data_IF_348481010059
#
_entry.id   IF_348481010059
#
_cell.length_a   1.000
_cell.length_b   1.000
_cell.length_c   1.000
_cell.angle_alpha   90.00
_cell.angle_beta   90.00
_cell.angle_gamma   90.00
#
_symmetry.space_group_name_H-M   'P 1'
#
loop_
_entity.id
_entity.type
_entity.pdbx_description
1 polymer ?
#
# COMPACT_ATOMS: atom_id res chain seq x y z
N UNK A 1 44.18 11.50 30.43
CA UNK A 1 43.33 12.01 29.80
C UNK A 1 41.89 12.56 30.20
N UNK A 2 40.74 13.61 30.11
CA UNK A 2 39.44 13.47 30.14
C UNK A 2 39.00 12.52 29.04
N UNK A 3 38.56 11.64 29.57
CA UNK A 3 38.04 10.23 29.10
C UNK A 3 36.77 10.29 27.87
N UNK A 4 36.98 10.31 26.54
CA UNK A 4 36.63 10.85 25.67
C UNK A 4 34.89 10.47 26.02
N UNK A 5 33.98 11.28 25.92
CA UNK A 5 32.43 11.14 26.15
C UNK A 5 32.01 10.18 24.73
N UNK A 6 31.11 8.60 24.98
CA UNK A 6 31.08 8.23 23.54
C UNK A 6 29.85 7.75 23.88
N UNK A 7 28.87 7.80 22.99
CA UNK A 7 28.05 7.54 22.32
C UNK A 7 27.24 6.61 21.44
N UNK A 8 26.47 5.81 21.65
CA UNK A 8 26.49 4.34 20.56
C UNK A 8 24.29 5.37 20.25
N UNK A 9 24.34 5.27 18.77
CA UNK A 9 23.20 5.72 18.15
C UNK A 9 22.39 4.21 18.04
N UNK A 10 21.59 3.60 18.07
CA UNK A 10 20.29 2.82 17.69
C UNK A 10 19.67 3.38 16.69
N UNK A 11 19.09 2.67 15.23
CA UNK A 11 18.70 3.06 14.72
C UNK A 11 18.11 2.20 13.40
N UNK A 12 17.21 2.61 13.06
CA UNK A 12 16.66 1.26 11.95
C UNK A 12 17.37 2.04 10.99
N UNK A 13 17.37 0.98 9.82
CA UNK A 13 18.06 0.89 8.50
C UNK A 13 17.70 2.14 7.61
N UNK A 14 16.01 2.11 7.44
CA UNK A 14 15.92 3.54 6.83
C UNK A 14 16.18 4.65 7.42
N UNK A 15 16.30 4.82 8.91
CA UNK A 15 16.80 6.15 9.26
C UNK A 15 18.25 6.59 9.70
N UNK A 16 19.38 5.96 8.50
CA UNK A 16 20.64 5.62 8.53
C UNK A 16 20.93 7.44 8.13
N UNK A 17 20.16 7.90 7.35
CA UNK A 17 20.96 9.26 6.86
C UNK A 17 21.00 10.25 8.49
N UNK A 18 19.42 10.08 9.30
CA UNK A 18 19.23 10.89 10.42
C UNK A 18 20.21 10.74 11.16
N UNK A 19 20.56 8.87 11.62
CA UNK A 19 22.24 8.84 12.26
C UNK A 19 23.36 9.09 12.05
N UNK A 20 23.72 9.50 10.98
CA UNK A 20 24.61 9.68 10.61
C UNK A 20 24.82 10.96 10.19
N UNK A 21 23.57 12.11 9.88
CA UNK A 21 23.67 13.83 10.30
C UNK A 21 23.85 13.81 12.16
N UNK A 22 23.49 13.06 12.83
CA UNK A 22 23.07 13.42 14.30
C UNK A 22 24.46 13.32 14.71
N UNK A 23 25.10 12.25 14.54
CA UNK A 23 26.75 12.04 14.58
C UNK A 23 27.69 12.75 13.93
N UNK A 24 27.52 13.29 12.53
CA UNK A 24 28.20 14.12 12.06
C UNK A 24 27.85 15.72 12.88
N UNK A 25 26.96 15.81 13.34
CA UNK A 25 26.80 17.31 14.07
C UNK A 25 27.37 17.08 16.21
N UNK A 26 26.76 15.87 16.33
CA UNK A 26 27.46 15.96 17.88
C UNK A 26 29.07 15.84 17.55
N UNK A 27 29.88 15.50 16.29
CA UNK A 27 31.39 15.26 16.56
C UNK A 27 31.59 16.36 16.23
N UNK A 28 30.83 17.11 15.63
CA UNK A 28 31.28 18.40 14.80
C UNK A 28 31.78 19.85 16.28
N UNK A 29 30.09 19.66 17.00
CA UNK A 29 30.26 20.67 17.78
C UNK A 29 31.04 20.14 18.99
N UNK A 30 31.86 18.46 19.38
CA UNK A 30 32.23 18.51 20.13
C UNK A 30 33.79 18.72 19.60
N UNK A 31 34.39 19.04 18.18
CA UNK A 31 35.32 19.54 18.06
C UNK A 31 35.58 20.90 17.80
N UNK A 32 34.98 21.75 18.55
CA UNK A 32 35.00 23.25 19.08
C UNK A 32 36.09 23.65 19.62
N UNK A 33 36.88 24.54 20.13
CA UNK A 33 37.08 24.93 20.81
C UNK A 33 38.28 23.85 21.66
N UNK A 34 38.77 22.44 20.60
CA UNK A 34 39.48 21.51 21.08
C UNK A 34 39.79 21.00 22.58
N UNK A 35 38.30 20.99 23.09
CA UNK A 35 38.22 19.96 24.83
C UNK A 35 37.74 18.58 24.96
N UNK A 36 37.03 18.01 25.24
CA UNK A 36 36.73 16.93 25.52
C UNK A 36 35.87 16.31 24.16
N UNK A 37 36.53 15.49 23.46
CA UNK A 37 35.67 14.98 22.35
C UNK A 37 34.40 13.82 22.90
N UNK A 38 33.64 13.93 21.99
CA UNK A 38 32.43 13.11 21.79
C UNK A 38 32.81 12.41 20.33
N UNK A 39 32.68 10.64 20.86
CA UNK A 39 32.88 9.41 19.69
C UNK A 39 31.53 9.10 19.53
N UNK A 40 30.87 8.85 18.23
CA UNK A 40 30.02 8.60 17.74
C UNK A 40 30.02 6.94 17.43
N UNK A 41 29.61 5.90 17.93
CA UNK A 41 29.44 4.75 16.55
C UNK A 41 27.95 4.44 16.59
N UNK A 42 27.43 4.16 15.31
CA UNK A 42 26.53 3.85 14.09
C UNK A 42 26.77 2.84 13.61
N UNK A 43 25.93 1.69 13.75
CA UNK A 43 25.72 0.78 13.07
C UNK A 43 26.02 0.35 11.86
N UNK A 44 26.03 1.55 10.74
CA UNK A 44 26.50 1.72 9.10
C UNK A 44 28.25 1.74 9.41
N UNK A 45 28.85 1.77 10.24
CA UNK A 45 30.40 1.63 10.40
C UNK A 45 30.93 0.41 10.31
N UNK A 46 30.09 -0.77 10.47
CA UNK A 46 30.52 -2.55 10.87
C UNK A 46 31.34 -2.62 9.73
N UNK A 47 32.66 -2.79 9.56
CA UNK A 47 33.22 -3.66 8.42
C UNK A 47 32.96 -4.54 7.88
N UNK A 48 32.84 -4.71 6.39
CA UNK A 48 32.48 -5.51 5.46
C UNK A 48 33.21 -7.20 6.07
N UNK A 49 32.60 -8.06 6.60
CA UNK A 49 33.09 -9.21 6.85
C UNK A 49 33.73 -9.33 7.92
N UNK A 50 33.50 -8.50 9.42
CA UNK A 50 33.16 -8.48 10.95
C UNK A 50 32.03 -9.67 11.24
N UNK A 51 32.86 -9.98 12.34
CA UNK A 51 31.72 -10.58 13.13
C UNK A 51 30.22 -9.73 14.00
N UNK A 52 29.84 -8.86 12.69
CA UNK A 52 28.62 -7.55 13.12
C UNK A 52 28.44 -7.71 14.72
N UNK A 53 28.16 -9.13 15.05
CA UNK A 53 27.45 -9.31 16.66
C UNK A 53 28.32 -8.76 17.64
N UNK A 54 29.65 -9.29 17.78
CA UNK A 54 31.21 -8.62 18.07
C UNK A 54 31.27 -7.31 18.22
N UNK A 55 31.39 -6.49 17.24
CA UNK A 55 30.97 -5.35 17.07
C UNK A 55 30.62 -4.45 17.60
N UNK A 56 28.70 -4.59 17.39
CA UNK A 56 27.96 -3.84 18.48
C UNK A 56 27.81 -4.33 20.09
N UNK A 57 28.56 -5.69 20.43
CA UNK A 57 28.87 -5.97 22.05
C UNK A 57 30.02 -4.88 22.37
N UNK A 58 30.87 -4.28 21.70
CA UNK A 58 32.36 -3.79 22.27
C UNK A 58 32.26 -2.05 22.50
N UNK A 59 31.15 -1.90 21.07
CA UNK A 59 30.85 -0.51 21.23
C UNK A 59 29.67 -0.04 21.77
N UNK A 60 28.91 -0.95 22.27
CA UNK A 60 27.93 -0.84 22.79
C UNK A 60 27.98 -0.54 24.82
N UNK A 61 29.21 -1.62 24.62
CA UNK A 61 30.14 -1.70 26.03
C UNK A 61 30.95 -0.77 26.66
N UNK A 62 31.56 -0.09 25.61
CA UNK A 62 32.77 1.30 25.49
C UNK A 62 31.75 2.18 25.82
N UNK A 63 30.14 2.38 25.29
CA UNK A 63 29.81 3.68 24.85
C UNK A 63 29.06 4.20 26.49
N UNK A 64 29.12 5.28 26.90
CA UNK A 64 29.12 5.95 27.60
C UNK A 64 27.03 6.46 28.23
N UNK A 65 26.45 6.77 27.06
CA UNK A 65 25.29 6.82 26.47
C UNK A 65 25.04 6.03 25.40
N UNK A 66 23.63 5.56 24.97
CA UNK A 66 22.89 5.24 24.00
C UNK A 66 21.69 5.88 23.95
N UNK A 67 21.69 6.51 22.72
CA UNK A 67 20.91 7.73 21.64
C UNK A 67 19.91 6.46 20.75
N UNK A 68 18.48 5.89 21.37
CA UNK A 68 17.58 5.53 20.22
C UNK A 68 16.67 6.69 19.77
N UNK A 69 16.87 6.40 18.31
CA UNK A 69 15.95 6.96 17.34
C UNK A 69 14.82 6.18 17.04
N UNK A 70 13.88 7.17 17.49
CA UNK A 70 12.37 5.89 17.57
C UNK A 70 11.29 7.31 17.14
N UNK A 71 11.63 6.78 15.42
CA UNK A 71 10.75 7.59 14.23
C UNK A 71 9.09 7.44 14.22
N UNK A 72 8.60 5.84 14.37
CA UNK A 72 7.58 5.93 14.02
C UNK A 72 7.53 4.53 14.92
N UNK A 73 5.93 4.48 15.71
CA UNK A 73 5.71 3.30 16.52
C UNK A 73 5.10 2.04 16.24
N UNK A 74 4.96 2.04 14.72
CA UNK A 74 4.16 1.20 14.14
C UNK A 74 5.38 0.09 13.60
N UNK A 75 6.49 0.65 13.60
CA UNK A 75 7.82 -0.63 12.73
C UNK A 75 7.98 -1.68 13.73
N UNK A 76 9.16 -2.30 13.21
CA UNK A 76 9.51 -3.31 13.90
C UNK A 76 10.90 -2.39 14.10
N UNK A 77 10.68 -2.83 16.24
CA UNK A 77 11.99 -2.25 16.70
C UNK A 77 13.17 -3.32 17.09
N UNK A 78 12.89 -4.53 16.66
CA UNK A 78 13.32 -6.08 18.09
C UNK A 78 14.62 -5.76 17.65
N UNK A 79 15.11 -5.25 16.65
CA UNK A 79 16.70 -4.58 16.68
C UNK A 79 17.02 -4.12 17.87
N UNK A 80 16.63 -2.49 17.28
CA UNK A 80 16.95 -1.62 18.61
C UNK A 80 16.94 -2.16 20.16
N UNK A 81 15.76 -2.71 20.31
CA UNK A 81 15.19 -3.51 21.43
C UNK A 81 16.36 -4.50 21.93
N UNK A 82 16.71 -4.97 21.28
CA UNK A 82 18.36 -6.06 21.58
C UNK A 82 19.25 -4.93 21.73
N UNK A 83 19.75 -4.04 21.11
CA UNK A 83 20.72 -3.00 21.27
C UNK A 83 20.77 -2.26 22.55
N UNK A 84 19.36 -1.91 23.16
CA UNK A 84 19.38 -1.31 24.48
C UNK A 84 19.25 -2.48 25.22
N UNK A 85 19.07 -3.41 25.22
CA UNK A 85 18.94 -4.78 26.10
C UNK A 85 20.00 -5.23 26.47
N UNK A 86 21.29 -5.18 25.13
CA UNK A 86 22.47 -5.22 25.69
C UNK A 86 23.45 -4.05 26.68
N UNK A 87 23.11 -2.99 26.05
CA UNK A 87 23.42 -2.06 26.86
C UNK A 87 23.21 -1.71 27.72
N UNK A 88 22.12 -2.04 28.16
CA UNK A 88 21.58 -2.21 29.96
C UNK A 88 21.82 -3.02 30.64
N UNK A 89 22.42 -4.25 30.16
CA UNK A 89 22.99 -5.61 31.00
C UNK A 89 24.16 -5.09 30.84
N UNK A 90 25.04 -4.80 30.04
CA UNK A 90 26.51 -4.91 30.38
C UNK A 90 26.74 -3.44 31.21
N UNK A 91 25.83 -2.01 31.62
CA UNK A 91 26.12 -1.02 32.61
C UNK A 91 26.01 -1.59 33.86
N UNK A 92 24.73 -2.60 34.02
CA UNK A 92 24.00 -3.33 34.90
C UNK A 92 25.25 -3.99 35.68
N UNK A 93 25.98 -5.53 35.07
CA UNK A 93 26.99 -5.80 35.38
C UNK A 93 28.15 -5.15 35.36
N UNK A 94 28.51 -3.85 35.44
CA UNK A 94 29.19 -3.06 36.06
C UNK A 94 28.75 -1.93 36.86
N UNK A 95 27.65 -2.04 37.41
CA UNK A 95 27.06 -1.29 38.19
C UNK A 95 27.58 -0.32 37.83
N UNK A 96 27.27 0.43 36.50
CA UNK A 96 27.14 1.64 36.47
C UNK A 96 25.73 2.45 36.01
N UNK A 97 25.56 3.61 35.76
CA UNK A 97 23.57 4.15 35.71
C UNK A 97 24.24 3.76 34.42
N UNK A 98 22.88 3.38 33.54
CA UNK A 98 22.01 3.13 32.20
C UNK A 98 21.99 4.30 31.68
N UNK A 99 22.19 5.10 30.77
CA UNK A 99 21.77 6.48 30.25
C UNK A 99 21.20 6.14 28.49
N UNK A 100 20.03 5.74 28.38
CA UNK A 100 19.31 5.53 27.19
C UNK A 100 18.48 7.19 27.19
N UNK A 101 18.93 7.63 25.88
CA UNK A 101 18.12 8.80 25.41
C UNK A 101 17.02 8.42 23.93
N UNK A 102 16.04 8.90 24.47
CA UNK A 102 15.15 8.46 22.92
C UNK A 102 14.14 9.52 22.51
N UNK A 103 13.91 9.30 21.33
CA UNK A 103 13.21 10.62 20.07
C UNK A 103 12.22 10.22 19.41
N UNK A 104 11.40 10.31 19.73
CA UNK A 104 10.05 10.63 19.48
C UNK A 104 9.21 11.66 19.13
N UNK A 105 8.44 11.46 18.23
CA UNK A 105 7.08 12.49 18.13
C UNK A 105 6.08 12.35 18.93
N UNK A 106 5.74 11.19 19.65
CA UNK A 106 4.80 11.23 21.27
C UNK A 106 5.97 10.66 22.13
N UNK A 107 5.19 11.34 23.43
CA UNK A 107 5.94 10.95 24.88
C UNK A 107 5.65 10.02 24.76
N UNK A 108 4.56 9.19 24.25
CA UNK A 108 3.96 7.37 25.02
C UNK A 108 5.28 6.79 24.72
N UNK A 109 5.78 5.99 25.50
CA UNK A 109 7.05 4.69 24.77
C UNK A 109 5.86 3.72 24.44
N UNK A 110 5.93 2.93 23.05
CA UNK A 110 5.13 2.03 22.66
C UNK A 110 6.34 0.60 23.38
N UNK A 111 7.30 0.92 23.95
CA UNK A 111 7.92 -0.42 24.80
C UNK A 111 7.85 0.11 26.15
N UNK A 112 7.25 -1.03 26.86
CA UNK A 112 7.68 -0.46 28.32
C UNK A 112 8.95 -1.07 28.92
N UNK A 113 10.07 -1.33 27.95
CA UNK A 113 11.38 -1.21 28.60
C UNK A 113 11.83 0.56 28.62
N UNK A 114 11.16 1.37 27.50
CA UNK A 114 11.20 3.00 27.67
C UNK A 114 11.14 4.03 28.44
N UNK A 115 10.02 3.04 29.26
CA UNK A 115 8.96 3.97 30.28
C UNK A 115 10.07 4.56 31.40
N UNK A 116 11.19 4.04 31.57
CA UNK A 116 11.92 4.33 32.50
C UNK A 116 13.12 5.60 31.63
N UNK A 117 13.02 5.65 30.95
CA UNK A 117 14.39 5.74 29.90
C UNK A 117 13.77 7.38 29.69
N UNK A 118 14.79 8.59 29.64
CA UNK A 118 15.06 9.83 29.42
C UNK A 118 14.21 10.25 27.55
N UNK A 119 13.38 10.78 27.58
CA UNK A 119 12.56 11.12 26.36
C UNK A 119 13.05 12.49 25.86
N UNK A 120 13.24 12.65 24.54
CA UNK A 120 13.40 14.09 23.99
C UNK A 120 12.22 13.92 22.94
N UNK A 121 11.16 15.10 22.67
CA UNK A 121 10.54 15.19 21.94
C UNK A 121 11.45 15.78 20.37
N UNK A 122 10.68 15.86 19.43
CA UNK A 122 11.75 16.20 17.85
C UNK A 122 11.60 17.84 17.77
N UNK A 123 10.61 18.27 18.31
CA UNK A 123 10.11 20.01 18.17
C UNK A 123 11.59 20.17 17.75
N UNK A 124 11.90 21.75 17.03
CA UNK A 124 12.79 22.59 17.61
C UNK A 124 13.57 22.66 18.94
N UNK A 125 12.66 23.06 20.10
CA UNK A 125 12.84 23.55 21.48
C UNK A 125 13.57 22.46 22.07
N UNK A 126 12.98 21.48 21.70
CA UNK A 126 13.39 19.77 22.71
C UNK A 126 14.26 19.38 22.08
N UNK A 127 14.99 19.57 20.51
CA UNK A 127 16.20 18.98 19.87
C UNK A 127 16.94 19.53 20.39
N UNK A 128 17.36 21.65 20.80
CA UNK A 128 17.56 22.08 21.63
C UNK A 128 17.77 22.22 22.71
N UNK A 129 16.89 21.44 23.38
CA UNK A 129 17.02 21.09 24.87
C UNK A 129 18.12 20.17 25.23
N UNK A 130 17.83 19.21 24.53
CA UNK A 130 19.33 17.91 23.73
C UNK A 130 20.15 18.02 24.05
N UNK A 131 21.15 19.04 22.80
CA UNK A 131 22.16 19.51 22.55
C UNK A 131 22.31 20.18 24.15
N UNK A 132 21.83 20.94 24.23
CA UNK A 132 21.91 22.05 26.00
C UNK A 132 22.44 20.85 27.29
N UNK A 133 21.35 19.83 27.24
CA UNK A 133 22.03 18.62 28.12
C UNK A 133 23.10 18.10 27.96
N UNK A 134 23.12 17.67 26.85
CA UNK A 134 24.77 17.29 26.11
C UNK A 134 25.40 17.92 26.55
N UNK A 135 25.43 18.88 25.84
CA UNK A 135 27.18 19.77 26.14
C UNK A 135 27.39 20.60 26.83
N UNK A 136 26.29 21.48 27.43
CA UNK A 136 26.42 22.92 28.18
C UNK A 136 25.96 22.52 29.53
N UNK A 137 24.79 21.33 29.81
CA UNK A 137 24.83 21.72 31.48
C UNK A 137 25.35 19.91 32.15
N UNK A 138 25.62 19.52 32.74
CA UNK A 138 25.51 18.02 33.38
C UNK A 138 25.24 17.31 33.65
N UNK A 139 24.51 17.16 32.74
CA UNK A 139 23.19 15.86 32.48
C UNK A 139 23.40 14.89 32.87
N UNK A 140 24.80 14.41 31.80
CA UNK A 140 25.18 12.98 31.52
C UNK A 140 26.71 12.77 32.31
N UNK A 141 26.94 13.82 33.03
CA UNK A 141 28.44 13.63 33.99
C UNK A 141 28.31 14.56 35.21
N UNK A 142 29.21 14.55 35.53
CA UNK A 142 30.01 15.41 36.88
C UNK A 142 30.25 16.70 36.58
N UNK A 143 30.60 16.63 35.02
CA UNK A 143 30.80 18.30 34.47
C UNK A 143 30.23 18.76 33.08
N UNK A 144 29.79 19.53 32.60
CA UNK A 144 29.43 19.80 31.34
C UNK A 144 30.23 19.19 30.16
N UNK A 145 30.18 18.49 28.66
CA UNK A 145 31.30 18.56 27.90
C UNK A 145 31.97 19.81 27.79
N UNK A 146 31.03 20.59 27.31
CA UNK A 146 31.14 22.06 26.83
C UNK A 146 30.13 23.10 27.50
N UNK A 147 30.64 23.82 28.54
CA UNK A 147 29.83 24.98 29.43
C UNK A 147 29.73 25.80 28.42
N UNK A 148 30.14 26.36 27.52
CA UNK A 148 30.14 27.84 26.55
C UNK A 148 29.85 27.49 25.71
N UNK A 149 29.34 26.70 24.91
CA UNK A 149 28.94 26.17 23.51
C UNK A 149 28.30 27.08 22.88
N UNK A 150 27.15 27.25 23.62
CA UNK A 150 26.24 28.35 23.21
C UNK A 150 26.17 29.66 23.23
N UNK A 151 27.16 29.82 24.15
CA UNK A 151 27.77 31.51 24.30
C UNK A 151 29.04 31.48 23.35
N UNK A 152 29.76 30.73 23.28
CA UNK A 152 30.99 30.90 22.42
C UNK A 152 30.74 30.74 20.92
N UNK A 153 29.72 29.77 20.39
CA UNK A 153 29.09 29.00 19.11
C UNK A 153 28.04 29.04 18.88
N UNK A 154 27.51 30.09 18.88
CA UNK A 154 25.70 30.31 19.11
C UNK A 154 25.79 29.78 17.84
N UNK A 155 26.03 30.17 16.73
CA UNK A 155 25.56 30.04 15.55
C UNK A 155 25.67 28.88 14.78
N UNK A 156 26.78 28.18 15.17
CA UNK A 156 27.02 26.62 15.23
C UNK A 156 26.09 25.66 15.91
N UNK A 157 25.82 25.72 17.35
CA UNK A 157 24.43 25.66 17.92
C UNK A 157 23.21 25.48 17.40
N UNK A 158 22.94 26.71 17.22
CA UNK A 158 21.55 26.96 16.54
C UNK A 158 21.59 26.20 15.06
N UNK A 159 22.72 26.41 14.23
CA UNK A 159 22.54 25.21 12.95
C UNK A 159 22.59 24.24 12.93
N UNK A 160 23.03 23.03 14.20
CA UNK A 160 22.98 22.03 14.36
C UNK A 160 21.74 21.60 15.04
N UNK A 161 20.78 22.51 15.48
CA UNK A 161 19.67 22.07 15.89
C UNK A 161 18.49 22.05 15.12
N UNK A 162 18.53 23.06 14.50
CA UNK A 162 17.51 23.55 13.02
C UNK A 162 17.98 22.39 12.32
N UNK A 163 19.34 22.22 11.70
CA UNK A 163 19.05 20.49 10.82
C UNK A 163 19.16 19.84 10.95
N UNK A 164 19.09 19.02 12.96
CA UNK A 164 18.70 18.09 13.07
C UNK A 164 16.80 17.78 13.38
N UNK A 165 16.40 19.24 13.23
CA UNK A 165 15.19 19.29 13.58
C UNK A 165 14.66 19.32 12.24
N UNK A 166 15.24 19.37 11.72
CA UNK A 166 14.82 19.38 9.89
C UNK A 166 14.30 17.84 9.34
N UNK A 167 15.20 17.38 9.88
CA UNK A 167 15.69 15.60 9.15
C UNK A 167 14.74 15.19 10.15
N UNK A 168 14.58 15.33 11.47
CA UNK A 168 13.40 14.60 12.34
C UNK A 168 12.15 15.23 11.92
N UNK A 169 12.12 15.97 11.36
CA UNK A 169 10.77 16.48 10.38
C UNK A 169 10.25 15.32 9.35
N UNK A 170 11.65 15.22 8.24
CA UNK A 170 10.97 14.53 7.31
C UNK A 170 11.12 13.45 7.13
N UNK A 171 10.83 12.70 8.18
CA UNK A 171 11.64 11.27 8.52
C UNK A 171 10.37 10.79 9.11
N UNK A 172 10.12 11.66 10.33
CA UNK A 172 8.24 11.38 10.94
C UNK A 172 7.13 11.50 10.07
N UNK A 173 7.52 12.22 8.81
CA UNK A 173 6.35 12.45 8.21
C UNK A 173 6.03 10.97 7.85
N UNK A 174 4.42 10.21 8.28
CA UNK A 174 4.21 9.19 7.81
C UNK A 174 4.54 9.04 7.09
N UNK A 175 5.31 7.57 6.38
CA UNK A 175 5.45 6.97 5.09
C UNK A 175 4.53 7.06 4.33
N UNK A 176 3.88 7.92 3.56
CA UNK A 176 2.54 7.51 2.73
C UNK A 176 3.17 6.92 1.86
N UNK A 177 2.67 5.55 2.25
CA UNK A 177 3.12 4.49 1.31
C UNK A 177 1.95 4.57 -0.11
N UNK A 178 1.10 4.98 0.38
CA UNK A 178 0.03 5.44 -0.93
C UNK A 178 0.17 7.47 -0.73
N UNK A 179 0.62 7.50 -1.94
CA UNK A 179 1.30 9.10 -1.75
C UNK A 179 -0.42 10.03 -2.26
N UNK A 180 -1.19 8.95 -3.24
CA UNK A 180 -2.52 9.76 -3.01
C UNK A 180 -3.37 9.28 -2.52
N UNK A 181 -4.21 9.90 -1.82
CA UNK A 181 -5.30 9.59 -0.64
C UNK A 181 -6.07 10.40 -0.10
N UNK A 182 -7.43 10.16 -0.13
CA UNK A 182 -8.27 10.98 0.04
C UNK A 182 -9.45 10.61 1.19
N UNK A 183 -9.04 11.10 2.61
CA UNK A 183 -10.35 10.94 3.52
C UNK A 183 -11.28 11.63 3.70
N UNK A 184 -12.35 11.14 4.02
CA UNK A 184 -13.93 11.96 4.23
C UNK A 184 -14.45 11.86 5.34
N UNK A 185 -14.19 12.99 6.01
CA UNK A 185 -14.70 13.39 7.67
C UNK A 185 -15.97 13.67 7.56
N UNK A 186 -17.09 13.07 7.93
CA UNK A 186 -18.34 13.21 8.06
C UNK A 186 -19.15 14.07 8.75
N UNK A 187 -17.74 14.58 10.16
CA UNK A 187 -18.19 15.86 10.53
C UNK A 187 -17.14 16.08 11.95
N UNK A 188 -16.99 17.75 12.55
CA UNK A 188 -16.53 17.38 14.13
C UNK A 188 -17.55 16.55 15.23
N UNK A 189 -16.71 15.88 16.02
CA UNK A 189 -16.87 14.80 17.12
C UNK A 189 -18.44 14.64 17.41
N UNK A 190 -18.92 16.55 17.75
CA UNK A 190 -19.93 17.15 18.52
C UNK A 190 -21.14 17.35 17.99
N UNK A 191 -20.68 17.72 16.48
CA UNK A 191 -21.83 18.25 15.44
C UNK A 191 -22.34 16.68 15.18
N UNK A 192 -21.40 15.20 14.86
CA UNK A 192 -21.72 13.92 14.35
C UNK A 192 -23.18 13.34 14.96
N UNK A 193 -22.97 13.67 16.18
CA UNK A 193 -23.45 13.04 16.97
C UNK A 193 -25.56 13.35 16.86
N UNK A 194 -25.25 14.59 16.60
CA UNK A 194 -26.42 15.52 16.62
C UNK A 194 -27.13 15.69 14.95
N UNK A 195 -26.17 15.09 14.20
CA UNK A 195 -26.57 14.76 12.62
C UNK A 195 -27.04 13.15 12.89
N UNK A 196 -26.26 12.31 13.67
CA UNK A 196 -26.85 10.80 13.02
C UNK A 196 -28.27 11.28 14.30
N UNK A 197 -28.29 11.20 15.20
CA UNK A 197 -29.81 11.46 15.59
C UNK A 197 -30.70 11.97 14.15
N UNK A 198 -30.59 13.43 13.24
CA UNK A 198 -31.45 13.43 12.83
C UNK A 198 -31.92 12.51 12.06
N UNK A 199 -30.62 11.76 10.88
CA UNK A 199 -30.60 11.29 9.68
C UNK A 199 -31.06 9.95 10.11
N UNK A 200 -31.64 9.64 11.52
CA UNK A 200 -31.75 8.48 12.07
C UNK A 200 -32.82 7.80 11.01
N UNK A 201 -33.89 8.43 11.15
CA UNK A 201 -34.96 8.16 10.74
C UNK A 201 -35.17 7.93 8.85
N UNK A 202 -34.53 8.52 8.27
CA UNK A 202 -33.81 8.59 7.16
C UNK A 202 -33.35 7.02 6.75
N UNK A 203 -33.86 6.35 5.42
CA UNK A 203 -33.19 4.98 4.74
C UNK A 203 -31.60 4.82 4.73
N UNK A 204 -31.04 3.89 4.99
CA UNK A 204 -29.54 4.12 4.84
C UNK A 204 -28.72 4.91 3.71
N UNK A 205 -29.00 4.86 2.24
CA UNK A 205 -28.55 5.38 1.72
C UNK A 205 -28.97 7.06 1.88
N UNK A 206 -29.89 7.50 1.90
CA UNK A 206 -30.06 8.93 2.08
C UNK A 206 -29.29 9.56 3.65
N UNK A 207 -29.40 8.94 4.40
CA UNK A 207 -28.48 9.01 5.69
C UNK A 207 -26.60 9.01 4.68
N UNK A 208 -26.26 8.10 4.36
CA UNK A 208 -25.00 8.23 3.78
C UNK A 208 -24.84 9.66 3.05
N UNK A 209 -25.61 9.78 1.76
CA UNK A 209 -25.59 10.95 1.41
C UNK A 209 -25.52 12.33 1.89
N UNK A 210 -26.76 12.19 3.29
CA UNK A 210 -26.73 13.27 4.37
C UNK A 210 -25.36 13.48 4.77
N UNK A 211 -24.72 12.77 4.94
CA UNK A 211 -23.15 12.72 5.63
C UNK A 211 -22.17 13.25 4.52
N UNK A 212 -22.22 12.39 3.36
CA UNK A 212 -21.34 12.53 2.27
C UNK A 212 -21.33 13.70 2.21
N UNK A 213 -22.69 14.81 2.17
CA UNK A 213 -22.58 16.39 1.64
C UNK A 213 -21.92 17.34 2.57
N UNK A 214 -21.90 17.05 3.64
CA UNK A 214 -21.04 17.96 4.53
C UNK A 214 -19.97 17.30 5.10
N UNK A 215 -19.30 16.31 4.43
CA UNK A 215 -18.21 15.39 5.16
C UNK A 215 -16.76 16.58 4.28
N UNK A 216 -16.11 16.47 5.38
CA UNK A 216 -14.85 17.71 4.97
C UNK A 216 -13.82 16.74 4.58
N UNK A 217 -13.49 17.26 2.82
CA UNK A 217 -12.47 16.43 2.08
C UNK A 217 -10.80 16.63 2.95
N UNK A 218 -10.57 15.40 3.09
CA UNK A 218 -8.61 16.13 3.77
C UNK A 218 -7.78 14.98 2.17
N UNK A 219 -7.22 15.83 1.79
CA UNK A 219 -6.16 15.24 0.30
C UNK A 219 -5.00 15.98 0.42
N UNK A 220 -3.79 15.18 -0.05
CA UNK A 220 -2.88 15.87 -0.37
C UNK A 220 -2.79 16.67 -1.89
N UNK A 221 -1.90 17.59 -2.19
CA UNK A 221 -2.03 18.41 -3.47
C UNK A 221 -2.46 17.35 -4.47
N UNK A 222 -1.14 16.69 -4.60
CA UNK A 222 -1.27 15.38 -5.62
C UNK A 222 -2.58 14.90 -6.20
N UNK A 223 -3.24 14.58 -4.68
CA UNK A 223 -4.69 14.04 -4.77
C UNK A 223 -5.82 14.56 -5.10
N UNK A 224 -5.94 15.92 -4.36
CA UNK A 224 -6.41 17.19 -4.84
C UNK A 224 -6.94 17.79 -6.60
N UNK A 225 -5.45 17.70 -6.88
CA UNK A 225 -4.58 17.80 -8.94
C UNK A 225 -5.50 16.54 -9.57
N UNK A 226 -5.53 15.42 -8.80
CA UNK A 226 -5.63 14.19 -9.49
C UNK A 226 -7.47 14.26 -9.72
N UNK A 227 -8.31 14.41 -8.64
CA UNK A 227 -9.59 14.76 -8.43
C UNK A 227 -10.24 15.92 -8.88
N UNK A 228 -9.83 17.01 -8.79
CA UNK A 228 -10.54 18.37 -9.37
C UNK A 228 -9.57 19.11 -10.26
N UNK A 229 -8.40 18.62 -10.68
CA UNK A 229 -7.65 19.55 -11.54
C UNK A 229 -6.47 20.36 -10.86
N UNK A 230 -5.56 21.19 -11.41
CA UNK A 230 -4.82 21.93 -10.52
C UNK A 230 -4.91 23.39 -10.29
N UNK A 231 -5.80 23.85 -10.84
CA UNK A 231 -6.64 24.99 -10.40
C UNK A 231 -7.72 25.16 -8.87
N UNK A 232 -8.15 23.86 -8.16
CA UNK A 232 -8.24 23.69 -7.19
C UNK A 232 -7.18 23.78 -5.94
N UNK A 233 -8.15 24.93 -4.77
CA UNK A 233 -7.09 25.15 -3.25
C UNK A 233 -7.74 24.23 -2.84
N UNK A 234 -8.92 23.88 -2.83
CA UNK A 234 -9.39 22.99 -1.55
C UNK A 234 -10.77 22.00 -2.29
N UNK A 235 -10.96 20.95 -2.03
CA UNK A 235 -11.63 19.39 -2.31
C UNK A 235 -12.62 19.62 -1.30
N UNK A 236 -13.98 20.03 -1.81
CA UNK A 236 -15.56 20.06 -1.19
C UNK A 236 -15.94 18.91 -2.00
N UNK A 237 -16.98 18.51 -1.44
CA UNK A 237 -17.83 17.08 -2.12
C UNK A 237 -18.75 17.86 -3.50
N UNK A 238 -19.22 19.02 -3.65
CA UNK A 238 -19.65 19.51 -4.86
C UNK A 238 -18.79 19.71 -5.99
N UNK A 239 -17.53 20.09 -5.56
CA UNK A 239 -16.05 19.89 -6.54
C UNK A 239 -15.94 18.48 -7.17
N UNK A 240 -15.90 17.50 -6.35
CA UNK A 240 -16.16 16.18 -6.23
C UNK A 240 -16.67 15.33 -7.48
N UNK A 241 -18.24 15.93 -7.27
CA UNK A 241 -19.65 15.57 -7.86
C UNK A 241 -19.06 16.71 -9.33
N UNK A 242 -18.95 17.21 -9.65
CA UNK A 242 -18.94 18.47 -10.34
C UNK A 242 -17.78 17.93 -11.64
N UNK A 243 -16.53 18.06 -10.76
CA UNK A 243 -15.41 17.10 -11.36
C UNK A 243 -15.57 15.82 -11.97
N UNK A 244 -16.45 14.86 -11.24
CA UNK A 244 -17.27 13.65 -12.47
C UNK A 244 -17.79 13.77 -13.42
N UNK A 245 -18.58 14.76 -13.98
CA UNK A 245 -19.02 14.87 -14.30
C UNK A 245 -18.74 15.57 -15.91
N UNK A 246 -16.80 16.05 -15.66
CA UNK A 246 -16.46 16.22 -17.11
C UNK A 246 -15.66 15.24 -17.43
N UNK A 247 -15.04 14.35 -16.14
CA UNK A 247 -13.95 13.34 -16.47
C UNK A 247 -13.98 11.98 -16.30
N UNK A 248 -14.97 11.00 -15.56
CA UNK A 248 -15.68 9.84 -15.53
C UNK A 248 -17.33 9.45 -15.57
N UNK A 249 -17.68 8.24 -15.64
CA UNK A 249 -18.92 7.83 -15.40
C UNK A 249 -19.44 7.92 -13.71
N UNK A 250 -18.65 8.77 -13.02
CA UNK A 250 -19.19 8.96 -11.51
C UNK A 250 -19.46 7.03 -10.83
N UNK A 251 -19.46 6.28 -11.08
CA UNK A 251 -19.78 5.27 -10.88
C UNK A 251 -18.27 4.89 -9.15
N UNK A 252 -17.71 5.17 -9.00
CA UNK A 252 -17.12 4.96 -8.38
C UNK A 252 -17.45 5.73 -7.02
N UNK A 253 -18.09 6.91 -6.81
CA UNK A 253 -18.71 7.13 -5.83
C UNK A 253 -20.20 6.76 -5.63
N UNK A 254 -20.74 6.30 -6.25
CA UNK A 254 -22.21 5.72 -6.43
C UNK A 254 -21.87 4.47 -5.52
N UNK A 255 -20.69 4.00 -5.98
CA UNK A 255 -20.42 2.64 -5.41
C UNK A 255 -19.51 3.30 -4.18
N UNK A 256 -19.17 3.97 -3.53
CA UNK A 256 -18.61 4.93 -2.58
C UNK A 256 -19.83 5.02 -1.16
N UNK A 257 -20.84 5.74 -2.33
CA UNK A 257 -22.39 6.10 -1.50
C UNK A 257 -22.90 4.78 -0.92
N UNK A 258 -22.95 3.86 -1.81
CA UNK A 258 -23.58 2.54 -1.57
C UNK A 258 -22.88 1.87 -0.45
N UNK A 259 -21.22 1.56 -0.60
CA UNK A 259 -20.63 1.04 0.60
C UNK A 259 -20.95 1.66 1.98
N UNK A 260 -20.82 3.09 2.16
CA UNK A 260 -21.29 4.18 3.14
C UNK A 260 -22.55 3.82 3.53
N UNK A 261 -23.91 3.65 2.74
CA UNK A 261 -24.64 3.40 3.07
C UNK A 261 -25.24 2.15 3.82
N UNK A 262 -24.41 0.92 3.19
CA UNK A 262 -24.44 -0.54 4.01
C UNK A 262 -23.72 -0.70 5.39
N UNK A 263 -22.75 0.36 5.94
CA UNK A 263 -22.00 0.60 7.09
C UNK A 263 -23.06 1.01 8.13
N UNK A 264 -23.92 1.55 7.49
CA UNK A 264 -25.30 2.30 8.14
C UNK A 264 -25.80 1.19 8.90
N UNK A 265 -25.85 -0.08 8.22
CA UNK A 265 -26.71 -1.25 8.63
C UNK A 265 -26.80 -2.32 10.22
N UNK A 266 -27.43 -2.39 10.67
CA UNK A 266 -26.90 -3.27 12.27
C UNK A 266 -26.72 -4.50 12.09
N UNK A 267 -25.90 -4.82 10.94
CA UNK A 267 -25.37 -6.29 10.88
C UNK A 267 -24.11 -6.48 11.51
N UNK A 268 -23.21 -7.33 12.19
CA UNK A 268 -22.58 -7.71 13.15
C UNK A 268 -20.95 -6.84 12.84
N UNK A 269 -20.57 -6.19 13.97
CA UNK A 269 -19.12 -5.78 13.53
C UNK A 269 -18.21 -6.67 13.01
N UNK A 270 -18.08 -7.81 13.38
CA UNK A 270 -17.12 -8.73 13.23
C UNK A 270 -17.50 -8.85 11.58
N UNK A 271 -18.24 -8.70 11.20
CA UNK A 271 -18.87 -9.22 9.53
C UNK A 271 -17.68 -7.81 8.77
N UNK A 272 -17.66 -6.88 9.23
CA UNK A 272 -17.49 -5.20 8.87
C UNK A 272 -16.50 -5.19 8.73
N UNK A 273 -15.66 -6.40 9.12
CA UNK A 273 -13.53 -5.85 9.27
C UNK A 273 -12.92 -5.99 8.28
N UNK A 274 -13.23 -6.54 7.46
CA UNK A 274 -12.34 -7.08 6.07
C UNK A 274 -12.66 -7.56 5.08
N UNK A 275 -13.77 -6.52 4.07
CA UNK A 275 -13.42 -6.49 2.77
C UNK A 275 -12.90 -4.78 2.40
N UNK A 276 -11.72 -4.89 1.89
CA UNK A 276 -11.16 -4.26 1.14
C UNK A 276 -12.00 -3.96 -0.08
N UNK A 277 -12.47 -2.48 -0.41
CA UNK A 277 -13.61 -2.73 -1.40
C UNK A 277 -12.58 -1.97 -2.77
N UNK A 278 -12.78 -2.52 -3.73
CA UNK A 278 -12.08 -1.66 -4.76
C UNK A 278 -13.37 -1.38 -5.69
N UNK A 279 -13.25 0.07 -5.59
CA UNK A 279 -14.17 1.00 -6.64
C UNK A 279 -13.87 0.86 -7.97
N UNK A 280 -14.97 1.36 -8.78
CA UNK A 280 -14.55 1.68 -10.46
C UNK A 280 -13.54 2.10 -10.44
N UNK A 281 -12.45 1.79 -11.69
CA UNK A 281 -11.63 2.73 -11.37
C UNK A 281 -11.32 4.35 -12.25
N UNK A 282 -10.59 4.73 -12.22
CA UNK A 282 -10.75 6.24 -12.02
C UNK A 282 -9.66 6.76 -13.48
N UNK A 283 -10.02 7.23 -14.42
CA UNK A 283 -8.96 7.76 -15.85
C UNK A 283 -8.49 9.39 -15.32
N UNK A 284 -7.35 9.56 -15.16
CA UNK A 284 -6.81 11.22 -15.26
C UNK A 284 -4.81 10.92 -15.90
N UNK A 285 -5.44 12.52 -16.35
CA UNK A 285 -3.56 12.40 -16.94
C UNK A 285 -3.02 11.56 -17.52
N UNK A 286 -3.94 10.95 -18.16
CA UNK A 286 -3.63 9.22 -19.24
C UNK A 286 -3.25 8.30 -18.45
N UNK A 287 -3.34 8.29 -17.05
CA UNK A 287 -2.89 7.36 -16.14
C UNK A 287 -4.23 6.39 -15.63
N UNK A 288 -4.66 5.43 -15.34
CA UNK A 288 -5.36 4.92 -14.69
C UNK A 288 -5.26 4.42 -13.03
N UNK A 289 -5.92 4.80 -11.92
CA UNK A 289 -6.40 4.89 -11.09
C UNK A 289 -7.07 4.14 -10.45
N UNK A 290 -7.26 2.92 -9.50
CA UNK A 290 -7.63 1.95 -8.96
C UNK A 290 -8.08 2.76 -7.36
N UNK A 291 -9.22 3.29 -7.05
CA UNK A 291 -9.97 3.85 -5.64
C UNK A 291 -9.87 2.52 -5.26
N UNK A 292 -8.99 2.26 -3.55
CA UNK A 292 -9.37 1.25 -2.76
C UNK A 292 -9.95 2.04 -1.27
N UNK A 293 -10.85 1.21 -0.93
CA UNK A 293 -11.46 1.56 0.52
C UNK A 293 -10.31 1.21 1.13
N UNK A 294 -9.39 1.52 2.16
CA UNK A 294 -8.33 1.24 2.97
C UNK A 294 -8.71 1.14 4.28
N UNK A 295 -9.38 1.87 5.03
CA UNK A 295 -9.86 1.96 6.00
C UNK A 295 -11.69 2.38 6.01
N UNK A 296 -12.07 1.78 7.01
CA UNK A 296 -13.62 2.59 7.70
C UNK A 296 -13.51 2.76 8.96
N UNK A 297 -13.42 3.98 9.55
CA UNK A 297 -13.53 4.35 10.95
C UNK A 297 -15.07 4.52 11.45
N UNK A 298 -15.07 3.91 13.22
CA UNK A 298 -16.05 4.36 13.49
C UNK A 298 -16.03 4.84 14.84
N UNK A 299 -16.77 5.72 15.07
CA UNK A 299 -17.18 6.52 16.53
C UNK A 299 -18.49 5.87 17.10
N UNK A 300 -18.99 5.28 18.49
CA UNK A 300 -20.06 4.42 18.95
C UNK A 300 -20.72 4.39 17.54
N UNK A 301 -20.13 2.66 17.28
CA UNK A 301 -21.12 2.00 15.86
C UNK A 301 -21.35 3.14 14.80
N UNK A 302 -21.04 4.19 14.59
CA UNK A 302 -21.53 4.85 13.91
C UNK A 302 -20.13 5.05 12.75
N UNK A 303 -20.38 5.12 11.44
CA UNK A 303 -19.26 5.40 10.40
C UNK A 303 -18.79 7.19 10.60
N UNK A 304 -17.52 7.26 11.21
CA UNK A 304 -17.27 8.74 11.40
C UNK A 304 -15.96 9.12 10.43
N UNK A 305 -15.00 8.34 9.86
CA UNK A 305 -14.49 8.45 8.23
C UNK A 305 -13.72 7.84 7.60
N UNK A 306 -13.94 7.51 6.01
CA UNK A 306 -13.47 6.73 5.20
C UNK A 306 -12.17 7.11 4.31
N UNK A 307 -11.20 6.54 4.55
CA UNK A 307 -9.99 6.65 4.15
C UNK A 307 -9.90 6.01 2.73
N UNK A 308 -9.39 6.75 1.37
CA UNK A 308 -9.73 5.56 0.52
C UNK A 308 -7.86 6.32 0.04
N UNK A 309 -7.62 4.86 -0.92
CA UNK A 309 -6.69 5.49 -1.99
C UNK A 309 -6.71 5.26 -3.10
N UNK A 310 -5.69 6.09 -3.70
CA UNK A 310 -6.03 5.58 -5.57
C UNK A 310 -4.34 4.90 -5.60
N UNK A 311 -4.78 3.85 -6.18
CA UNK A 311 -3.47 2.95 -7.20
C UNK A 311 -3.12 3.07 -8.05
N UNK A 312 -2.27 3.45 -8.35
CA UNK A 312 -1.67 3.94 -10.47
C UNK A 312 -1.84 2.51 -11.04
N UNK A 313 -2.39 2.43 -12.06
CA UNK A 313 -2.47 0.80 -12.73
C UNK A 313 -1.21 0.82 -13.74
N UNK A 314 -0.85 -0.46 -13.93
CA UNK A 314 0.01 -0.37 -14.99
C UNK A 314 -0.36 0.49 -16.03
N UNK A 315 0.69 1.24 -17.00
CA UNK A 315 0.20 1.80 -18.09
C UNK A 315 -0.32 0.64 -19.45
N UNK A 316 0.50 -0.75 -19.24
CA UNK A 316 -0.45 -2.42 -19.94
C UNK A 316 -1.02 -2.82 -18.78
N UNK A 317 -2.83 -1.80 -18.37
CA UNK A 317 -3.12 -2.18 -17.80
C UNK A 317 -4.11 -3.44 -18.65
N UNK A 318 -4.60 -4.63 -18.67
CA UNK A 318 -5.13 -5.53 -19.68
C UNK A 318 -6.59 -4.70 -19.76
N UNK A 319 -6.58 -3.65 -19.63
CA UNK A 319 -8.17 -2.99 -19.36
C UNK A 319 -8.23 -2.27 -20.69
N UNK A 320 -9.46 -2.85 -21.79
CA UNK A 320 -9.60 -2.42 -22.52
C UNK A 320 -9.66 -1.24 -22.95
N UNK A 321 -10.37 -0.27 -21.72
CA UNK A 321 -10.79 0.75 -21.70
C UNK A 321 -9.41 1.72 -22.04
N UNK A 322 -8.46 1.28 -21.60
CA UNK A 322 -6.90 2.30 -21.64
C UNK A 322 -6.34 2.50 -23.06
N UNK A 323 -6.53 1.09 -23.46
CA UNK A 323 -6.37 1.12 -24.53
C UNK A 323 -6.64 1.73 -25.72
N UNK A 324 -8.01 1.83 -25.58
CA UNK A 324 -8.75 2.97 -26.27
C UNK A 324 -8.22 4.02 -26.14
N UNK A 325 -8.36 4.72 -24.74
CA UNK A 325 -7.78 5.80 -24.07
C UNK A 325 -6.49 6.51 -24.77
N UNK A 326 -5.73 5.71 -25.28
CA UNK A 326 -4.12 5.76 -25.65
C UNK A 326 -4.38 5.93 -27.04
N UNK A 327 -5.54 6.21 -27.69
CA UNK A 327 -5.57 6.10 -29.22
C UNK A 327 -4.96 4.96 -29.58
N UNK A 328 -4.66 3.54 -29.50
CA UNK A 328 -4.63 2.41 -30.12
C UNK A 328 -5.09 2.18 -30.99
N UNK A 329 -4.46 1.40 -32.12
CA UNK A 329 -5.31 0.85 -33.06
C UNK A 329 -6.22 0.08 -32.79
N UNK A 330 -7.67 0.10 -33.53
CA UNK A 330 -9.04 -0.34 -33.06
C UNK A 330 -8.60 -2.15 -32.85
N UNK A 331 -7.64 -2.68 -33.61
CA UNK A 331 -7.26 -4.02 -34.07
C UNK A 331 -6.56 -4.19 -32.89
N UNK A 332 -5.25 -3.81 -32.26
CA UNK A 332 -4.88 -4.23 -31.51
C UNK A 332 -5.50 -4.14 -30.16
N UNK A 333 -6.28 -3.08 -29.62
CA UNK A 333 -7.51 -2.98 -28.57
C UNK A 333 -7.93 -4.69 -28.73
N UNK A 334 -8.73 -5.24 -29.91
CA UNK A 334 -9.62 -5.98 -29.73
C UNK A 334 -8.77 -7.28 -29.59
N UNK A 335 -7.71 -7.45 -30.21
CA UNK A 335 -6.47 -8.75 -29.91
C UNK A 335 -6.53 -8.59 -28.74
N UNK A 336 -6.27 -8.06 -27.94
CA UNK A 336 -6.17 -7.62 -26.76
C UNK A 336 -7.23 -8.18 -25.57
N UNK A 337 -8.17 -7.67 -26.39
CA UNK A 337 -9.49 -8.32 -25.45
C UNK A 337 -9.65 -9.81 -25.85
N UNK A 338 -9.69 -10.12 -26.66
CA UNK A 338 -9.99 -11.65 -26.74
C UNK A 338 -8.67 -12.58 -26.25
N UNK A 339 -7.57 -11.70 -25.97
CA UNK A 339 -6.40 -12.59 -25.32
C UNK A 339 -6.50 -12.51 -23.78
N UNK A 340 -7.30 -11.66 -22.92
CA UNK A 340 -7.55 -11.47 -21.68
C UNK A 340 -8.36 -12.48 -21.36
N UNK A 341 -9.52 -12.68 -22.58
CA UNK A 341 -10.96 -13.22 -22.55
C UNK A 341 -10.61 -14.86 -22.28
N UNK A 342 -9.33 -15.21 -23.49
CA UNK A 342 -8.58 -16.39 -23.56
C UNK A 342 -8.27 -17.18 -22.45
N UNK A 343 -6.91 -16.21 -21.59
CA UNK A 343 -6.08 -15.89 -20.24
C UNK A 343 -7.63 -16.23 -19.45
N UNK A 344 -8.65 -15.95 -19.22
CA UNK A 344 -9.46 -15.78 -18.02
C UNK A 344 -10.25 -17.27 -18.04
N UNK A 345 -10.72 -17.93 -19.51
CA UNK A 345 -11.49 -19.13 -19.63
C UNK A 345 -10.39 -19.68 -19.16
N UNK A 346 -9.28 -19.88 -19.95
CA UNK A 346 -8.35 -21.01 -18.96
C UNK A 346 -8.07 -21.15 -17.59
N UNK A 347 -7.86 -19.85 -16.98
CA UNK A 347 -7.11 -19.99 -15.59
C UNK A 347 -8.10 -19.58 -14.45
N UNK A 348 -9.49 -19.23 -14.68
CA UNK A 348 -10.51 -19.18 -14.04
C UNK A 348 -11.27 -20.24 -13.91
N UNK A 349 -11.48 -21.27 -15.18
CA UNK A 349 -12.38 -22.35 -15.69
C UNK A 349 -11.47 -23.55 -16.01
N UNK A 350 -11.20 -23.85 -16.71
CA UNK A 350 -9.93 -24.57 -17.85
C UNK A 350 -9.31 -25.39 -16.60
N UNK A 351 -8.19 -24.77 -15.96
CA UNK A 351 -7.31 -25.39 -15.18
C UNK A 351 -7.57 -25.83 -13.59
N UNK A 352 -8.25 -24.68 -13.22
CA UNK A 352 -9.18 -25.33 -11.96
C UNK A 352 -9.75 -26.61 -11.83
N UNK A 353 -10.93 -26.62 -12.77
CA UNK A 353 -11.64 -28.00 -13.60
C UNK A 353 -10.62 -29.10 -13.16
N UNK A 354 -9.84 -28.74 -14.46
CA UNK A 354 -8.69 -30.24 -15.16
C UNK A 354 -7.63 -30.99 -13.72
N UNK A 355 -7.27 -29.67 -13.11
CA UNK A 355 -6.26 -29.94 -11.66
C UNK A 355 -7.22 -30.43 -10.69
N UNK A 356 -8.72 -29.96 -10.24
CA UNK A 356 -9.36 -30.77 -9.17
C UNK A 356 -9.94 -32.39 -9.87
N UNK A 357 -10.02 -32.71 -11.36
CA UNK A 357 -10.31 -34.00 -11.47
C UNK A 357 -8.78 -34.77 -11.89
N UNK A 358 -8.22 -34.70 -11.99
CA UNK A 358 -6.67 -34.81 -12.31
C UNK A 358 -6.31 -35.91 -10.80
N UNK A 359 -6.43 -35.21 -10.11
CA UNK A 359 -6.73 -35.74 -8.65
C UNK A 359 -7.71 -36.78 -8.42
N UNK A 360 -8.53 -36.86 -8.83
CA UNK A 360 -9.45 -37.81 -8.68
C UNK A 360 -8.84 -39.48 -9.47
N UNK A 361 -8.99 -40.29 -8.43
CA UNK A 361 -8.61 -41.43 -8.78
C UNK A 361 -10.08 -41.97 -9.33
N UNK A 362 -10.42 -42.84 -9.95
CA UNK A 362 -11.76 -43.68 -10.69
C UNK A 362 -12.62 -44.80 -9.45
N UNK A 363 -11.76 -44.95 -8.40
CA UNK A 363 -12.27 -45.19 -7.11
C UNK A 363 -12.54 -44.27 -5.92
N UNK A 364 -13.17 -42.85 -6.68
CA UNK A 364 -13.77 -41.98 -5.77
C UNK A 364 -14.55 -42.01 -4.64
N UNK A 365 -14.54 -41.36 -3.34
CA UNK A 365 -15.47 -41.59 -2.65
C UNK A 365 -16.72 -40.46 -3.58
N UNK A 366 -18.18 -41.02 -2.81
CA UNK A 366 -19.17 -39.86 -3.04
C UNK A 366 -18.84 -38.09 -2.42
N UNK A 367 -18.20 -38.01 -1.38
CA UNK A 367 -18.13 -36.74 -0.79
C UNK A 367 -16.66 -36.04 -1.69
N UNK A 368 -15.89 -36.70 -2.40
CA UNK A 368 -14.91 -36.39 -3.44
C UNK A 368 -15.34 -36.07 -4.61
N UNK A 369 -16.46 -36.23 -5.04
CA UNK A 369 -17.19 -35.98 -6.22
C UNK A 369 -18.41 -34.43 -6.05
N UNK A 370 -18.69 -34.67 -4.96
CA UNK A 370 -19.27 -33.16 -4.56
C UNK A 370 -18.32 -32.21 -4.28
N UNK A 371 -17.62 -32.29 -3.87
CA UNK A 371 -16.25 -31.39 -3.75
C UNK A 371 -15.97 -30.74 -5.32
N UNK A 372 -15.98 -31.52 -5.89
CA UNK A 372 -15.68 -31.64 -7.61
C UNK A 372 -17.22 -30.70 -8.06
N UNK A 373 -18.40 -31.30 -8.03
CA UNK A 373 -19.15 -30.43 -8.64
C UNK A 373 -19.52 -29.05 -7.79
N UNK A 374 -19.09 -28.56 -6.77
CA UNK A 374 -19.67 -27.63 -6.24
C UNK A 374 -18.13 -26.70 -6.89
N UNK A 375 -16.81 -26.98 -6.76
CA UNK A 375 -15.79 -26.07 -7.72
C UNK A 375 -16.29 -25.74 -9.33
N UNK A 376 -16.94 -27.20 -9.63
CA UNK A 376 -17.36 -26.76 -11.05
C UNK A 376 -18.83 -25.64 -11.07
N UNK A 377 -19.41 -25.56 -9.79
CA UNK A 377 -20.23 -24.45 -9.99
C UNK A 377 -19.70 -22.63 -9.29
N UNK A 378 -18.44 -22.82 -9.14
CA UNK A 378 -17.84 -22.00 -8.44
C UNK A 378 -17.30 -21.39 -9.32
N UNK A 379 -16.81 -22.16 -10.31
CA UNK A 379 -15.95 -21.76 -11.74
C UNK A 379 -16.88 -20.83 -12.72
N UNK A 380 -18.06 -21.84 -12.76
CA UNK A 380 -19.61 -21.06 -13.52
C UNK A 380 -20.14 -19.75 -13.25
N UNK A 381 -20.12 -19.74 -11.61
CA UNK A 381 -20.43 -18.76 -11.08
C UNK A 381 -19.52 -17.57 -11.25
N UNK A 382 -18.29 -17.84 -10.65
CA UNK A 382 -16.98 -17.22 -11.75
C UNK A 382 -17.18 -16.62 -12.57
N UNK A 383 -17.56 -17.42 -13.70
CA UNK A 383 -17.59 -16.66 -15.22
C UNK A 383 -18.81 -16.07 -15.69
N UNK A 384 -19.77 -16.35 -14.67
CA UNK A 384 -21.25 -15.69 -14.57
C UNK A 384 -21.11 -14.32 -14.31
N UNK A 385 -20.25 -14.27 -12.48
CA UNK A 385 -20.23 -12.93 -12.00
C UNK A 385 -19.23 -11.65 -13.04
N UNK A 386 -18.12 -12.44 -13.92
CA UNK A 386 -17.07 -12.00 -14.60
C UNK A 386 -18.18 -11.06 -15.84
N UNK A 387 -19.28 -12.24 -16.28
CA UNK A 387 -20.25 -11.53 -17.51
C UNK A 387 -20.46 -10.49 -16.81
N UNK A 388 -21.46 -10.63 -15.55
CA UNK A 388 -22.26 -9.69 -14.95
C UNK A 388 -21.69 -8.40 -14.41
N UNK A 389 -20.34 -8.25 -13.19
CA UNK A 389 -19.43 -7.10 -13.32
C UNK A 389 -18.55 -6.75 -14.25
N UNK A 390 -17.97 -7.56 -15.75
CA UNK A 390 -17.13 -7.02 -16.25
C UNK A 390 -18.07 -6.32 -17.56
N UNK A 391 -18.45 -5.27 -17.09
CA UNK A 391 -18.83 -4.22 -18.50
C UNK A 391 -18.77 -5.12 -20.19
N UNK A 392 -19.95 -5.43 -20.16
CA UNK A 392 -20.41 -5.93 -21.51
C UNK A 392 -20.60 -5.02 -22.29
N UNK A 393 -20.97 -3.41 -21.95
CA UNK A 393 -20.89 -2.07 -22.61
C UNK A 393 -19.39 -2.20 -23.75
N UNK A 394 -18.54 -2.90 -22.72
CA UNK A 394 -16.89 -2.46 -23.61
C UNK A 394 -17.34 -3.80 -24.85
N UNK A 395 -18.36 -4.66 -25.24
CA UNK A 395 -18.82 -5.02 -26.08
C UNK A 395 -19.59 -4.80 -27.29
N UNK A 396 -20.21 -3.43 -26.44
CA UNK A 396 -21.19 -3.09 -27.52
C UNK A 396 -20.69 -1.82 -28.30
N UNK A 397 -19.63 -1.21 -27.66
CA UNK A 397 -18.06 0.00 -28.09
C UNK A 397 -17.18 -1.13 -29.43
N UNK A 398 -17.44 -2.22 -28.92
CA UNK A 398 -17.32 -3.36 -30.18
C UNK A 398 -17.81 -3.60 -31.52
N UNK A 399 -18.97 -3.36 -31.06
CA UNK A 399 -20.56 -3.96 -32.01
C UNK A 399 -19.82 -3.35 -33.52
N UNK A 400 -19.04 -2.16 -33.43
CA UNK A 400 -18.74 -0.90 -34.77
C UNK A 400 -17.13 -2.03 -34.86
N UNK A 401 -16.66 -2.73 -33.69
CA UNK A 401 -15.38 -3.76 -34.04
C UNK A 401 -15.37 -5.18 -34.87
N UNK A 402 -16.85 -5.06 -34.54
CA UNK A 402 -17.21 -6.60 -34.98
C UNK A 402 -17.51 -6.45 -36.69
N UNK A 403 -17.78 -5.33 -37.59
CA UNK A 403 -17.33 -5.13 -38.69
C UNK A 403 -16.13 -4.95 -39.00
N UNK A 404 -15.11 -4.19 -38.06
CA UNK A 404 -14.05 -3.79 -39.28
C UNK A 404 -12.86 -5.02 -39.23
N UNK A 405 -13.52 -6.00 -38.36
CA UNK A 405 -11.73 -7.22 -38.37
C UNK A 405 -13.31 -7.83 -39.19
N UNK A 406 -12.67 -8.88 -39.93
CA UNK A 406 -13.70 -9.89 -40.34
C UNK A 406 -13.31 -11.55 -39.89
N UNK A 407 -13.26 -11.01 -38.62
CA UNK A 407 -13.34 -12.21 -37.48
C UNK A 407 -14.27 -13.46 -37.48
N UNK A 408 -15.52 -13.05 -38.64
CA UNK A 408 -16.24 -14.20 -39.43
C UNK A 408 -15.68 -14.83 -40.29
N UNK A 409 -14.24 -14.35 -40.43
CA UNK A 409 -13.74 -15.56 -41.19
C UNK A 409 -12.25 -16.04 -40.77
N UNK A 410 -11.94 -16.05 -39.31
CA UNK A 410 -10.97 -16.38 -38.44
C UNK A 410 -11.29 -18.19 -38.35
N UNK A 411 -10.91 -18.94 -38.79
CA UNK A 411 -11.03 -20.45 -39.19
C UNK A 411 -11.19 -20.59 -38.03
N UNK A 412 -9.95 -20.42 -36.98
CA UNK A 412 -10.26 -21.01 -35.68
C UNK A 412 -11.22 -20.80 -34.94
N UNK A 413 -11.61 -19.75 -34.85
CA UNK A 413 -12.65 -18.88 -33.76
C UNK A 413 -13.68 -19.37 -34.32
N UNK A 414 -14.17 -19.86 -35.49
CA UNK A 414 -15.12 -20.39 -36.26
C UNK A 414 -15.15 -21.94 -35.62
N UNK A 415 -14.25 -22.58 -35.71
CA UNK A 415 -13.89 -23.86 -35.09
C UNK A 415 -13.95 -24.01 -33.82
N UNK A 416 -13.91 -22.91 -32.97
CA UNK A 416 -13.88 -23.14 -31.42
C UNK A 416 -15.67 -22.74 -31.07
N UNK A 417 -16.24 -21.75 -31.97
CA UNK A 417 -17.34 -21.58 -31.29
C UNK A 417 -17.93 -22.95 -31.91
N UNK A 418 -17.84 -23.57 -33.45
CA UNK A 418 -18.69 -24.49 -33.66
C UNK A 418 -18.93 -25.63 -32.51
N UNK A 419 -17.57 -26.13 -31.74
CA UNK A 419 -17.30 -26.55 -31.06
C UNK A 419 -17.74 -27.08 -29.66
N UNK A 420 -17.98 -25.18 -29.35
CA UNK A 420 -18.05 -24.94 -28.08
C UNK A 420 -19.54 -25.88 -27.50
N UNK A 421 -20.89 -25.45 -28.23
CA UNK A 421 -21.74 -26.15 -27.63
C UNK A 421 -21.99 -27.63 -27.63
N UNK A 422 -20.75 -28.33 -28.38
CA UNK A 422 -20.54 -30.12 -28.18
C UNK A 422 -19.81 -29.97 -26.98
N UNK A 423 -19.03 -29.11 -26.60
CA UNK A 423 -18.01 -29.40 -25.56
C UNK A 423 -18.85 -29.45 -23.97
N UNK A 424 -19.94 -28.22 -23.86
CA UNK A 424 -20.67 -28.09 -23.09
C UNK A 424 -21.05 -29.53 -22.75
N UNK A 425 -21.72 -30.11 -24.14
CA UNK A 425 -22.97 -30.97 -23.64
C UNK A 425 -22.35 -32.11 -23.49
N UNK A 426 -20.91 -32.56 -23.90
CA UNK A 426 -20.07 -33.42 -22.92
C UNK A 426 -19.69 -33.47 -21.83
N UNK A 427 -19.38 -32.10 -21.14
CA UNK A 427 -18.76 -31.82 -20.21
C UNK A 427 -19.77 -32.19 -19.06
N UNK A 428 -21.08 -31.42 -19.62
CA UNK A 428 -22.67 -31.68 -18.73
C UNK A 428 -22.45 -33.35 -18.78
N UNK A 429 -22.46 -34.09 -19.69
CA UNK A 429 -22.88 -35.60 -19.32
C UNK A 429 -21.54 -36.60 -18.52
N UNK A 430 -20.44 -35.61 -19.46
CA UNK A 430 -19.45 -36.44 -18.16
C UNK A 430 -19.55 -35.86 -16.49
N UNK A 431 -20.19 -35.09 -16.12
CA UNK A 431 -20.42 -35.02 -15.07
C UNK A 431 -21.38 -35.28 -14.35
N UNK A 432 -22.45 -35.61 -15.30
CA UNK A 432 -23.71 -36.62 -14.36
C UNK A 432 -23.64 -38.08 -14.29
N UNK A 433 -22.50 -38.44 -15.42
CA UNK A 433 -22.18 -39.48 -15.42
C UNK A 433 -20.99 -40.07 -14.27
N UNK A 434 -20.90 -39.08 -13.11
CA UNK A 434 -19.82 -39.00 -12.66
C UNK A 434 -18.33 -40.02 -13.03
N UNK A 435 -18.08 -39.63 -13.92
CA UNK A 435 -16.76 -39.71 -14.75
C UNK A 435 -15.68 -38.73 -14.67
N UNK A 436 -14.33 -39.19 -13.63
CA UNK A 436 -13.75 -38.78 -14.03
C UNK A 436 -12.57 -38.90 -15.09
N UNK A 437 -12.73 -39.79 -15.25
CA UNK A 437 -12.12 -40.10 -17.26
C UNK A 437 -12.28 -39.49 -18.26
N UNK A 438 -14.50 -39.33 -18.33
CA UNK A 438 -14.79 -38.70 -19.59
C UNK A 438 -14.39 -36.85 -19.23
N UNK A 439 -14.63 -36.35 -18.17
CA UNK A 439 -14.25 -35.25 -17.41
C UNK A 439 -12.93 -33.94 -18.00
N UNK A 440 -11.66 -35.61 -18.02
CA UNK A 440 -10.38 -34.87 -18.44
C UNK A 440 -10.41 -35.24 -19.57
N UNK A 441 -10.77 -36.53 -20.38
CA UNK A 441 -10.61 -36.69 -21.70
C UNK A 441 -11.61 -35.45 -22.54
N UNK A 442 -12.42 -34.58 -21.82
CA UNK A 442 -13.23 -33.20 -22.47
C UNK A 442 -12.73 -31.91 -22.14
N UNK A 443 -11.68 -32.32 -21.26
CA UNK A 443 -11.38 -31.18 -20.59
C UNK A 443 -9.51 -30.98 -21.56
N UNK A 444 -8.81 -31.92 -22.17
CA UNK A 444 -7.75 -32.34 -22.64
C UNK A 444 -7.51 -31.29 -23.59
N UNK A 445 -8.96 -31.71 -24.69
CA UNK A 445 -8.18 -31.02 -25.74
C UNK A 445 -9.00 -29.53 -26.03
N UNK A 446 -9.56 -29.01 -24.88
CA UNK A 446 -9.84 -27.44 -25.03
C UNK A 446 -8.34 -26.75 -23.93
N UNK A 447 -8.08 -27.50 -22.80
CA UNK A 447 -6.79 -26.86 -22.45
C UNK A 447 -6.02 -26.87 -23.96
N UNK A 448 -5.56 -27.62 -24.89
CA UNK A 448 -4.76 -27.37 -25.86
C UNK A 448 -5.33 -26.79 -26.36
N UNK A 449 -6.97 -26.22 -27.56
CA UNK A 449 -6.78 -25.49 -28.34
C UNK A 449 -7.25 -23.84 -27.66
N UNK A 450 -7.28 -23.90 -26.50
CA UNK A 450 -6.98 -22.68 -26.05
C UNK A 450 -5.48 -22.08 -25.77
N UNK A 451 -4.85 -23.00 -25.02
CA UNK A 451 -3.16 -22.55 -25.54
C UNK A 451 -3.41 -21.79 -27.06
N UNK A 452 -3.16 -22.85 -28.12
CA UNK A 452 -2.84 -22.86 -29.41
C UNK A 452 -3.60 -21.27 -29.62
N UNK A 453 -4.80 -21.06 -29.66
CA UNK A 453 -5.49 -19.58 -29.73
C UNK A 453 -5.17 -18.68 -29.09
N UNK A 454 -4.64 -18.45 -27.73
CA UNK A 454 -3.70 -17.74 -27.05
C UNK A 454 -2.09 -17.62 -27.89
N UNK A 455 -1.61 -18.17 -28.44
CA UNK A 455 -0.25 -18.08 -29.08
C UNK A 455 -0.80 -17.47 -30.88
N UNK A 456 -1.75 -17.77 -31.14
CA UNK A 456 -1.54 -17.33 -32.39
C UNK A 456 -2.37 -15.55 -32.10
N UNK A 457 -3.39 -15.56 -30.99
CA UNK A 457 -3.30 -14.08 -30.78
C UNK A 457 -2.36 -13.05 -30.37
N UNK A 458 -1.57 -13.80 -29.86
CA UNK A 458 -0.30 -13.15 -29.20
C UNK A 458 0.92 -12.85 -30.53
N UNK A 459 0.78 -13.55 -31.60
CA UNK A 459 1.59 -13.93 -32.76
C UNK A 459 1.06 -12.54 -33.34
N UNK A 460 -0.32 -12.76 -33.41
CA UNK A 460 -1.29 -11.90 -34.27
C UNK A 460 -0.94 -9.83 -33.81
N UNK A 461 -1.27 -9.83 -32.72
CA UNK A 461 -0.93 -8.93 -31.44
C UNK A 461 0.64 -8.11 -31.87
N UNK A 462 1.53 -9.03 -32.25
CA UNK A 462 3.13 -8.43 -31.90
C UNK A 462 3.45 -8.13 -33.50
N UNK A 463 3.00 -9.12 -34.60
CA UNK A 463 2.66 -8.32 -35.89
C UNK A 463 2.19 -7.05 -36.27
N UNK A 464 0.89 -6.92 -35.18
CA UNK A 464 0.56 -5.53 -35.72
C UNK A 464 1.41 -4.52 -34.90
N UNK A 465 1.28 -4.60 -33.99
CA UNK A 465 2.59 -3.97 -32.78
C UNK A 465 3.88 -3.26 -33.47
N UNK A 466 4.52 -4.54 -33.98
CA UNK A 466 5.42 -4.21 -34.96
C UNK A 466 5.71 -3.49 -36.21
N UNK A 467 4.38 -3.05 -36.88
CA UNK A 467 4.28 -2.17 -37.83
C UNK A 467 3.78 -0.92 -37.19
N UNK A 468 3.80 -0.58 -35.86
CA UNK A 468 3.86 0.59 -35.51
C UNK A 468 4.70 0.82 -35.25
N UNK A 469 6.05 0.49 -35.06
CA UNK A 469 7.28 0.83 -34.97
C UNK A 469 7.32 2.34 -36.14
N UNK A 470 7.88 2.61 -35.44
CA UNK A 470 9.01 3.96 -36.43
C UNK A 470 9.64 3.61 -37.65
N UNK A 471 9.42 3.65 -38.49
CA UNK A 471 10.87 2.97 -39.47
C UNK A 471 11.50 4.37 -39.18
N UNK A 472 12.99 3.58 -39.08
CA UNK A 472 13.89 4.20 -38.66
C UNK A 472 14.42 4.98 -39.70
N UNK A 473 14.57 6.14 -39.92
CA UNK A 473 15.07 6.74 -40.87
C UNK A 473 16.23 6.98 -41.49
N UNK A 474 15.98 6.25 -42.56
CA UNK A 474 17.38 5.47 -43.04
C UNK A 474 18.71 7.20 -43.60
#
# INVERSE_FOLDING_TARGET
MPNDFSVFISHRAEDRFLARLLKARLEYLSSLDGQRSVECFVCEEIPGGTEWRQWMIDNTAKADCLIFIHTNAEHNWTWCASEIAQFDGYKRALKLLSKVLWFSVDSSPSFPMLAENEFYGIGEDDVRRFLEDLFVRPTFGIAPLRPRLNANHARDFNEAAKDLHAQFMQITRPEELFRLRLRIVFSDELSFRQKADALKALPPSDRARGFLTDAKLEADPATTTLLSGPDTAALDWEDLLSAQNRYDSGAWLDELTSYVAHSFSDVDIASRRSREQVLSPIFRDLKLYQPVIARLEYLDNTPFSVVIIFVPMPPFSEDPRLMVAQNMPKDIVFLSILLRLARRFRWSFLEPLYNAVENLDDDFTAKRWDDLLQRYHECLENLDSILRQGNMRELETVGDIKSTINISDDALLKEMFKDWGTFQTRLAQAIEKKSPGDVRQTLEPWLKRNKDFMKQLLVETQGKVDKLRPLEAH
#
